data_IF_249330619298
#
_entry.id   IF_249330619298
#
_cell.length_a   1.000
_cell.length_b   1.000
_cell.length_c   1.000
_cell.angle_alpha   90.00
_cell.angle_beta   90.00
_cell.angle_gamma   90.00
#
_symmetry.space_group_name_H-M   'P 1'
#
loop_
_entity.id
_entity.type
_entity.pdbx_description
1 polymer ?
#
# COMPACT_ATOMS: atom_id res chain seq x y z
N UNK A 1 15.92 -5.62 -30.01
CA UNK A 1 16.03 -5.52 -28.53
C UNK A 1 16.67 -6.88 -27.40
N UNK A 2 17.59 -6.67 -27.25
CA UNK A 2 18.47 -8.01 -27.62
C UNK A 2 18.58 -8.58 -26.13
N UNK A 3 17.95 -9.87 -26.38
CA UNK A 3 17.80 -11.19 -25.68
C UNK A 3 19.17 -11.42 -24.41
N UNK A 4 19.67 -10.25 -23.99
CA UNK A 4 20.81 -10.33 -23.03
C UNK A 4 20.11 -11.25 -21.89
N UNK A 5 18.94 -10.87 -21.25
CA UNK A 5 18.11 -11.59 -20.09
C UNK A 5 18.29 -12.83 -20.55
N UNK A 6 17.90 -13.80 -21.63
CA UNK A 6 18.40 -14.81 -21.64
C UNK A 6 19.33 -15.60 -21.38
N UNK A 7 20.79 -14.53 -21.68
CA UNK A 7 22.73 -14.77 -21.93
C UNK A 7 22.81 -14.27 -20.51
N UNK A 8 22.00 -14.21 -19.09
CA UNK A 8 22.82 -13.60 -18.03
C UNK A 8 21.37 -14.30 -16.91
N UNK A 9 21.36 -15.58 -17.12
CA UNK A 9 20.67 -16.20 -16.10
C UNK A 9 20.16 -15.81 -14.79
N UNK A 10 21.33 -15.03 -14.15
CA UNK A 10 21.37 -13.81 -12.87
C UNK A 10 20.68 -13.40 -12.70
N UNK A 11 19.95 -12.07 -13.47
CA UNK A 11 19.30 -11.49 -13.47
C UNK A 11 18.00 -11.22 -13.86
N UNK A 12 17.88 -12.68 -14.82
CA UNK A 12 16.55 -13.31 -14.54
C UNK A 12 16.25 -13.68 -13.11
N UNK A 13 16.91 -14.06 -12.40
CA UNK A 13 16.59 -14.82 -10.86
C UNK A 13 16.10 -13.25 -10.11
N UNK A 14 17.45 -12.40 -9.87
CA UNK A 14 16.71 -11.70 -9.50
C UNK A 14 15.85 -10.48 -9.71
N UNK A 15 15.72 -10.45 -11.33
CA UNK A 15 14.20 -9.86 -11.77
C UNK A 15 13.01 -10.60 -11.24
N UNK A 16 13.10 -11.72 -11.13
CA UNK A 16 11.76 -12.75 -10.55
C UNK A 16 11.64 -12.31 -8.84
N UNK A 17 12.64 -12.49 -8.22
CA UNK A 17 12.21 -12.18 -6.72
C UNK A 17 11.88 -11.19 -6.98
N UNK A 18 12.75 -10.02 -7.25
CA UNK A 18 12.19 -8.63 -6.72
C UNK A 18 10.70 -8.52 -7.50
N UNK A 19 10.38 -8.93 -8.39
CA UNK A 19 8.71 -9.11 -9.08
C UNK A 19 7.87 -10.00 -7.85
N UNK A 20 7.91 -10.84 -7.48
CA UNK A 20 7.60 -11.30 -6.49
C UNK A 20 7.51 -10.91 -4.89
N UNK A 21 8.54 -10.22 -4.42
CA UNK A 21 8.48 -9.52 -3.54
C UNK A 21 7.66 -7.72 -3.75
N UNK A 22 7.60 -7.31 -4.88
CA UNK A 22 6.62 -6.26 -5.06
C UNK A 22 5.25 -6.52 -4.97
N UNK A 23 5.04 -7.85 -6.07
CA UNK A 23 4.10 -8.54 -6.29
C UNK A 23 3.21 -8.60 -5.03
N UNK A 24 3.70 -9.54 -3.87
CA UNK A 24 2.87 -9.72 -2.63
C UNK A 24 2.41 -7.67 -1.88
N UNK A 25 3.28 -7.15 -2.20
CA UNK A 25 2.92 -5.49 -1.49
C UNK A 25 1.48 -5.01 -2.27
N UNK A 26 1.69 -5.52 -3.89
CA UNK A 26 0.71 -5.01 -4.65
C UNK A 26 -0.63 -6.24 -4.41
N UNK A 27 -0.46 -7.26 -4.16
CA UNK A 27 -1.73 -7.91 -3.48
C UNK A 27 -2.16 -7.39 -2.38
N UNK A 28 -1.86 -6.68 -1.53
CA UNK A 28 -2.49 -6.30 -0.12
C UNK A 28 -2.69 -5.15 -1.14
N UNK A 29 -2.57 -4.30 -1.28
CA UNK A 29 -3.19 -2.62 -1.88
C UNK A 29 -4.63 -3.30 -3.06
N UNK A 30 -4.18 -4.34 -3.58
CA UNK A 30 -5.54 -5.08 -4.53
C UNK A 30 -6.42 -5.64 -4.05
N UNK A 31 -6.67 -6.46 -2.90
CA UNK A 31 -7.01 -6.64 -1.81
C UNK A 31 -7.79 -5.28 -1.02
N UNK A 32 -6.87 -4.36 -0.54
CA UNK A 32 -8.22 -3.07 -0.08
C UNK A 32 -8.90 -2.59 -0.87
N UNK A 33 -8.65 -2.55 -2.37
CA UNK A 33 -9.62 -1.90 -3.16
C UNK A 33 -10.37 -2.52 -3.27
N UNK A 34 -10.28 -4.09 -3.24
CA UNK A 34 -11.87 -5.08 -3.69
C UNK A 34 -12.50 -5.07 -2.50
N UNK A 35 -12.02 -4.93 -1.32
CA UNK A 35 -13.00 -5.03 -0.55
C UNK A 35 -13.61 -3.38 -0.06
N UNK A 36 -12.82 -2.13 -1.26
CA UNK A 36 -14.01 -1.30 -0.81
C UNK A 36 -15.23 -1.50 -2.06
N UNK A 37 -14.40 -2.17 -3.30
CA UNK A 37 -15.39 -2.06 -4.54
C UNK A 37 -16.62 -3.16 -3.90
N UNK A 38 -16.04 -4.39 -2.96
CA UNK A 38 -17.00 -5.14 -2.68
C UNK A 38 -18.36 -4.36 -1.80
N UNK A 39 -17.92 -4.06 -0.86
CA UNK A 39 -18.63 -2.85 0.26
C UNK A 39 -19.60 -2.04 -0.11
N UNK A 40 -18.87 -0.95 -1.27
CA UNK A 40 -19.66 0.58 -1.23
C UNK A 40 -19.80 0.36 -2.74
N UNK A 41 -19.34 -0.40 -3.65
CA UNK A 41 -19.48 -0.35 -4.98
C UNK A 41 -18.65 1.08 -5.58
N UNK A 42 -17.95 1.76 -4.86
CA UNK A 42 -16.71 2.42 -5.40
C UNK A 42 -15.38 2.44 -5.91
N UNK A 43 -15.00 2.98 -6.99
CA UNK A 43 -13.95 2.76 -7.30
C UNK A 43 -13.11 4.03 -7.29
N UNK A 44 -12.00 3.26 -5.91
CA UNK A 44 -10.76 4.95 -4.88
C UNK A 44 -9.51 5.00 -5.94
N UNK A 45 -9.88 6.15 -6.71
CA UNK A 45 -8.58 6.52 -7.60
C UNK A 45 -7.35 6.68 -6.78
N UNK A 46 -7.93 7.75 -5.34
CA UNK A 46 -7.50 8.28 -4.42
C UNK A 46 -6.11 7.00 -3.43
N UNK A 47 -6.78 5.65 -3.83
CA UNK A 47 -5.68 4.57 -3.33
C UNK A 47 -4.38 4.45 -3.28
N UNK A 48 -3.70 4.81 -4.51
CA UNK A 48 -2.41 4.88 -4.31
C UNK A 48 -1.49 6.30 -3.42
N UNK A 49 -2.17 7.86 -3.41
CA UNK A 49 -2.04 8.24 -2.75
C UNK A 49 -2.09 7.81 -1.25
N UNK A 50 -3.02 7.53 -0.76
CA UNK A 50 -2.99 7.02 0.16
C UNK A 50 -1.78 5.92 0.75
N UNK A 51 -1.56 5.29 -0.28
CA UNK A 51 -0.24 4.32 -0.15
C UNK A 51 0.82 4.95 0.47
N UNK A 52 1.08 6.36 -0.62
CA UNK A 52 2.19 7.18 -0.83
C UNK A 52 2.06 7.69 0.68
N UNK A 53 0.93 8.56 1.24
CA UNK A 53 0.94 8.81 2.49
C UNK A 53 1.47 8.25 3.70
N UNK A 54 1.37 6.50 3.76
CA UNK A 54 1.25 5.77 4.78
C UNK A 54 3.13 5.37 4.71
N UNK A 55 3.32 5.78 3.49
CA UNK A 55 4.99 5.78 3.10
C UNK A 55 5.31 7.43 3.65
N UNK A 56 4.95 8.30 3.70
CA UNK A 56 5.65 9.74 4.38
C UNK A 56 4.82 9.96 5.58
N UNK A 57 4.44 8.69 6.13
CA UNK A 57 4.71 8.55 7.77
C UNK A 57 5.09 7.74 8.68
N UNK A 58 5.86 6.68 7.85
CA UNK A 58 7.10 6.54 7.98
C UNK A 58 7.69 7.06 7.47
N UNK A 59 8.12 7.99 7.00
CA UNK A 59 9.56 8.78 6.71
C UNK A 59 9.51 9.86 7.52
N UNK A 60 8.38 10.34 8.20
CA UNK A 60 8.40 11.61 9.33
C UNK A 60 8.83 11.13 11.04
N UNK A 61 8.82 9.58 10.99
CA UNK A 61 9.19 8.79 12.04
C UNK A 61 10.51 8.56 12.13
N UNK A 62 11.00 8.29 11.18
CA UNK A 62 12.76 8.38 10.35
C UNK A 62 13.34 9.66 10.55
N UNK A 63 12.77 10.73 10.05
CA UNK A 63 12.91 12.19 10.58
C UNK A 63 13.31 12.04 12.21
N UNK A 64 12.00 12.10 12.73
CA UNK A 64 12.18 12.09 14.28
C UNK A 64 13.17 11.24 14.78
N UNK A 65 14.35 10.16 14.40
CA UNK A 65 15.26 9.48 14.74
C UNK A 65 14.19 8.12 15.28
N UNK A 66 12.85 7.68 14.88
CA UNK A 66 12.78 6.46 15.79
C UNK A 66 12.60 5.75 14.20
N UNK A 67 12.62 4.31 14.55
CA UNK A 67 12.78 3.70 13.63
C UNK A 67 11.99 3.18 12.45
N UNK A 68 12.37 3.43 11.39
CA UNK A 68 10.62 3.13 10.45
C UNK A 68 9.90 1.75 10.19
N UNK A 69 10.45 1.31 11.16
CA UNK A 69 9.93 -0.16 11.04
C UNK A 69 8.96 0.04 11.81
N UNK A 70 8.83 1.11 13.08
CA UNK A 70 7.33 1.04 13.86
C UNK A 70 6.18 1.40 13.06
N UNK A 71 6.78 2.08 12.15
CA UNK A 71 5.39 2.81 10.69
C UNK A 71 4.67 1.83 10.54
N UNK A 72 4.82 0.45 10.36
CA UNK A 72 3.90 -0.59 10.44
C UNK A 72 2.92 -0.85 11.53
N UNK A 73 2.97 -0.13 12.45
CA UNK A 73 1.86 0.20 13.86
C UNK A 73 1.40 1.01 13.85
N UNK A 74 2.25 2.14 13.53
CA UNK A 74 1.80 3.86 13.52
C UNK A 74 0.87 3.87 12.75
N UNK A 75 1.06 3.85 10.93
CA UNK A 75 0.52 3.75 9.64
C UNK A 75 -1.02 3.76 9.47
N UNK A 76 -1.07 2.43 9.94
CA UNK A 76 -2.76 2.03 10.75
C UNK A 76 -3.15 2.63 10.45
N UNK A 77 -3.12 2.98 12.55
CA UNK A 77 -3.59 4.15 12.76
C UNK A 77 -3.97 5.76 12.53
N UNK A 78 -3.20 5.64 12.31
CA UNK A 78 -2.89 7.48 11.13
C UNK A 78 -4.20 7.31 9.89
N UNK A 79 -3.61 5.73 9.23
CA UNK A 79 -4.34 5.89 8.10
C UNK A 79 -6.02 5.89 8.44
N UNK A 80 -6.46 5.22 9.43
CA UNK A 80 -8.09 4.68 9.91
C UNK A 80 -8.50 5.68 9.93
N UNK A 81 -7.45 7.24 10.70
CA UNK A 81 -8.77 8.34 11.24
C UNK A 81 -8.42 9.26 9.85
N UNK A 82 -7.49 9.35 8.34
CA UNK A 82 -7.52 10.03 7.33
C UNK A 82 -8.81 8.88 6.86
N UNK A 83 -8.51 7.62 6.57
CA UNK A 83 -10.11 7.35 5.83
C UNK A 83 -10.94 7.48 6.71
N UNK A 84 -11.27 7.47 8.03
CA UNK A 84 -12.70 7.69 8.42
C UNK A 84 -13.00 9.32 7.88
N UNK A 85 -12.13 10.25 8.04
CA UNK A 85 -12.30 11.81 7.65
C UNK A 85 -12.91 11.87 6.41
N UNK A 86 -12.26 11.27 5.11
CA UNK A 86 -12.18 10.76 3.60
C UNK A 86 -13.66 10.32 3.41
N UNK A 87 -13.89 9.59 4.40
CA UNK A 87 -15.25 8.79 4.33
C UNK A 87 -16.40 10.03 4.82
N UNK A 88 -16.47 10.38 5.94
CA UNK A 88 -17.32 11.45 6.31
C UNK A 88 -17.81 12.94 5.50
N UNK A 89 -16.39 12.91 4.88
CA UNK A 89 -16.74 14.56 4.16
C UNK A 89 -16.73 14.40 2.70
N UNK A 90 -16.33 13.45 2.23
CA UNK A 90 -16.44 13.37 0.80
C UNK A 90 -17.30 11.62 0.41
N UNK A 91 -17.00 10.88 1.04
CA UNK A 91 -17.35 9.28 -0.19
C UNK A 91 -18.75 9.17 0.75
N UNK A 92 -19.49 9.47 1.96
CA UNK A 92 -20.46 9.21 2.09
C UNK A 92 -21.62 9.64 1.45
N UNK A 93 -21.06 11.01 1.00
CA UNK A 93 -22.18 11.90 -0.14
C UNK A 93 -22.29 11.41 -1.40
N UNK A 94 -21.58 10.36 -1.98
CA UNK A 94 -21.12 9.77 -2.91
C UNK A 94 -21.75 8.67 -3.46
N UNK A 95 -21.36 7.56 -2.56
CA UNK A 95 -21.53 6.29 -2.23
C UNK A 95 -23.29 5.56 -2.92
N UNK A 96 -24.16 6.45 -2.65
CA UNK A 96 -25.49 6.55 -3.16
C UNK A 96 -25.48 7.16 -4.35
N UNK A 97 -25.12 7.64 -5.06
CA UNK A 97 -24.71 8.32 -6.27
C UNK A 97 -24.09 6.92 -7.74
N UNK A 98 -23.92 7.91 -8.86
CA UNK A 98 -23.98 7.10 -9.82
C UNK A 98 -21.87 6.80 -9.90
N UNK A 99 -21.92 5.39 -10.68
CA UNK A 99 -20.34 5.16 -10.27
C UNK A 99 -19.24 5.77 -11.19
N UNK A 100 -19.46 7.13 -12.10
CA UNK A 100 -18.91 7.85 -12.45
C UNK A 100 -18.91 9.20 -11.56
N UNK A 101 -19.89 9.54 -10.64
CA UNK A 101 -19.55 10.41 -9.49
C UNK A 101 -18.64 9.76 -8.46
N UNK A 102 -18.57 8.96 -8.02
CA UNK A 102 -17.72 8.18 -6.97
C UNK A 102 -16.47 8.42 -7.39
N UNK A 103 -16.09 7.87 -8.62
CA UNK A 103 -14.54 8.00 -9.84
C UNK A 103 -14.23 9.72 -9.45
N UNK A 104 -15.45 10.44 -9.93
CA UNK A 104 -14.62 11.91 -10.52
C UNK A 104 -14.54 12.83 -8.83
N UNK A 105 -15.02 12.31 -7.83
CA UNK A 105 -14.77 12.53 -6.32
C UNK A 105 -13.88 12.15 -5.86
N UNK A 106 -13.20 10.66 -6.22
CA UNK A 106 -11.77 9.89 -5.36
C UNK A 106 -11.52 10.94 -6.57
N UNK A 107 -11.23 10.99 -7.24
CA UNK A 107 -9.81 11.72 -8.52
C UNK A 107 -9.84 13.55 -7.82
N UNK A 108 -11.01 13.67 -7.42
CA UNK A 108 -10.74 14.74 -7.11
C UNK A 108 -10.09 14.98 -5.57
N UNK A 109 -10.03 13.94 -4.45
CA UNK A 109 -9.60 13.55 -3.30
C UNK A 109 -8.26 13.13 -3.86
N UNK A 110 -7.48 12.56 -4.58
CA UNK A 110 -6.04 12.70 -5.11
C UNK A 110 -5.67 13.56 -5.62
N UNK A 111 -6.03 14.14 -6.17
CA UNK A 111 -5.22 15.84 -6.52
C UNK A 111 -5.14 16.68 -5.35
N UNK A 112 -6.07 16.81 -4.61
CA UNK A 112 -5.76 17.22 -3.44
C UNK A 112 -4.72 16.92 -2.20
N UNK A 113 -4.91 15.35 -2.21
CA UNK A 113 -3.46 14.50 -1.35
C UNK A 113 -2.41 14.85 -2.02
N UNK A 114 -2.16 14.85 -3.29
CA UNK A 114 -1.06 15.06 -4.38
C UNK A 114 -0.83 16.25 -3.69
N UNK A 115 -1.09 17.56 -3.92
CA UNK A 115 -0.95 18.56 -3.52
C UNK A 115 -0.50 18.91 -2.43
N UNK A 116 -1.34 18.60 -1.14
CA UNK A 116 -1.13 18.43 0.12
C UNK A 116 0.22 18.10 -0.09
N UNK A 117 0.85 16.68 0.00
CA UNK A 117 1.69 15.90 0.36
C UNK A 117 2.84 16.99 -0.24
N UNK A 118 2.75 17.11 -1.70
CA UNK A 118 4.08 18.35 -1.77
C UNK A 118 4.22 19.24 -1.29
N UNK A 119 3.44 20.24 -0.74
CA UNK A 119 3.09 21.28 0.15
C UNK A 119 4.25 21.20 1.55
N UNK A 120 3.44 19.85 2.07
CA UNK A 120 4.14 19.37 2.89
C UNK A 120 5.38 18.78 3.15
N UNK A 121 5.76 17.87 2.32
CA UNK A 121 7.29 17.09 2.33
C UNK A 121 7.92 17.60 0.87
N UNK A 122 7.55 18.62 0.10
CA UNK A 122 8.17 18.82 -0.85
C UNK A 122 7.86 18.06 -2.13
N UNK A 123 8.36 18.70 -3.64
CA UNK A 123 8.45 17.55 -4.83
C UNK A 123 9.95 16.89 -4.55
N UNK A 124 10.64 17.00 -3.88
CA UNK A 124 11.29 16.05 -3.84
C UNK A 124 11.57 14.46 -3.81
N UNK A 125 12.09 13.35 -4.27
CA UNK A 125 12.11 11.98 -4.09
C UNK A 125 12.82 11.95 -2.77
N UNK A 126 12.14 11.70 -1.17
CA UNK A 126 12.18 11.25 0.20
C UNK A 126 12.51 9.77 0.25
N UNK A 127 13.57 9.18 0.86
CA UNK A 127 14.20 8.12 1.30
C UNK A 127 14.02 7.53 2.49
N UNK A 128 13.74 6.70 3.53
CA UNK A 128 13.85 6.55 4.57
C UNK A 128 14.90 5.44 4.82
N UNK A 129 16.18 5.77 5.26
CA UNK A 129 17.42 5.05 4.74
C UNK A 129 17.04 3.87 6.03
N UNK A 130 16.92 2.58 5.91
CA UNK A 130 16.90 1.56 6.71
C UNK A 130 18.22 0.37 6.81
N UNK A 131 18.45 0.41 8.34
CA UNK A 131 19.77 -0.34 8.31
C UNK A 131 19.65 -1.80 8.27
N UNK A 132 18.82 -1.85 8.00
CA UNK A 132 18.51 -3.12 7.28
C UNK A 132 19.40 -4.18 6.59
N UNK A 133 20.34 -3.77 5.74
CA UNK A 133 21.49 -4.21 5.17
C UNK A 133 20.30 -4.77 3.62
N UNK A 134 21.45 -5.74 3.23
CA UNK A 134 20.98 -6.61 1.98
C UNK A 134 21.51 -7.96 1.81
N UNK A 135 20.78 -9.07 1.88
CA UNK A 135 20.72 -10.25 1.83
C UNK A 135 21.60 -10.63 0.13
N UNK A 136 22.51 -11.46 0.54
CA UNK A 136 23.36 -11.72 -0.60
C UNK A 136 23.11 -13.34 -0.88
N UNK A 137 22.86 -13.54 -2.32
CA UNK A 137 22.37 -15.32 -3.03
C UNK A 137 23.38 -15.38 -3.85
N UNK A 138 23.82 -16.97 -3.76
CA UNK A 138 24.41 -17.17 -5.10
C UNK A 138 25.50 -16.39 -5.32
N UNK A 139 26.70 -16.55 -4.22
CA UNK A 139 27.47 -16.41 -4.00
C UNK A 139 27.82 -14.81 -4.97
N UNK A 140 27.12 -13.91 -3.92
CA UNK A 140 26.79 -12.47 -4.17
C UNK A 140 26.73 -12.23 -5.63
N UNK A 141 25.37 -12.96 -6.33
CA UNK A 141 25.23 -12.75 -7.86
C UNK A 141 23.57 -11.90 -7.73
N UNK A 142 23.18 -12.54 -6.52
CA UNK A 142 21.96 -11.80 -6.39
C UNK A 142 21.97 -11.16 -5.37
N UNK A 143 21.14 -9.72 -5.20
CA UNK A 143 21.50 -8.65 -4.21
C UNK A 143 19.52 -8.70 -4.09
N UNK A 144 19.14 -8.70 -2.58
CA UNK A 144 17.92 -8.64 -2.25
C UNK A 144 18.01 -7.69 -1.10
N UNK A 145 17.60 -6.40 -0.89
CA UNK A 145 17.14 -5.24 0.42
C UNK A 145 16.15 -6.07 1.03
N UNK A 146 16.88 -6.49 2.62
CA UNK A 146 16.09 -7.10 3.31
C UNK A 146 15.03 -5.86 4.00
N UNK A 147 14.60 -5.22 3.67
CA UNK A 147 13.70 -3.76 3.82
C UNK A 147 12.10 -4.57 2.66
N UNK A 148 12.71 -4.82 1.77
CA UNK A 148 11.92 -5.57 0.71
C UNK A 148 11.01 -7.19 1.34
N UNK A 149 11.97 -7.51 1.61
CA UNK A 149 11.50 -9.17 2.30
C UNK A 149 10.77 -8.69 3.63
N UNK A 150 11.44 -8.02 4.30
CA UNK A 150 10.49 -7.33 5.44
C UNK A 150 9.32 -7.14 5.27
N UNK A 151 9.01 -6.05 4.47
CA UNK A 151 7.67 -5.52 4.15
C UNK A 151 6.80 -6.63 3.44
N UNK A 152 7.46 -7.57 2.69
CA UNK A 152 6.43 -8.40 1.72
C UNK A 152 6.04 -9.60 2.79
N UNK A 153 7.04 -10.09 3.99
CA UNK A 153 6.39 -10.66 4.86
C UNK A 153 5.36 -10.14 5.79
N UNK A 154 4.99 -8.85 6.06
CA UNK A 154 4.79 -8.39 7.08
C UNK A 154 3.30 -8.04 6.24
N UNK A 155 3.23 -8.06 4.88
CA UNK A 155 2.22 -7.82 3.73
C UNK A 155 1.41 -8.96 4.15
N UNK A 156 2.21 -10.01 4.05
CA UNK A 156 1.23 -11.38 3.92
C UNK A 156 0.95 -11.43 5.57
N UNK A 157 1.45 -11.31 6.71
CA UNK A 157 0.91 -11.52 7.73
C UNK A 157 -0.23 -10.49 7.67
N UNK A 158 -0.89 -9.30 7.50
CA UNK A 158 -1.38 -8.22 7.18
C UNK A 158 -2.48 -9.01 6.37
N UNK A 159 -2.46 -9.29 5.07
CA UNK A 159 -3.25 -10.18 4.28
C UNK A 159 -3.62 -11.35 4.69
N UNK A 160 -3.21 -12.38 5.72
CA UNK A 160 -3.88 -13.33 6.72
C UNK A 160 -4.44 -12.64 7.56
N UNK A 161 -4.09 -11.65 8.52
CA UNK A 161 -5.64 -10.97 9.38
C UNK A 161 -6.35 -10.58 9.20
N UNK A 162 -6.32 -9.54 7.47
CA UNK A 162 -7.54 -9.95 7.40
C UNK A 162 -8.52 -10.40 6.70
N UNK A 163 -8.15 -11.40 6.40
CA UNK A 163 -9.07 -12.67 5.35
C UNK A 163 -9.54 -13.42 7.11
N UNK A 164 -8.80 -13.20 8.07
CA UNK A 164 -9.34 -14.00 9.57
C UNK A 164 -10.64 -13.12 9.91
N UNK A 165 -10.15 -11.84 10.23
CA UNK A 165 -10.70 -10.88 10.52
C UNK A 165 -11.94 -10.81 9.56
N UNK A 166 -12.24 -11.08 8.54
CA UNK A 166 -13.25 -10.77 7.16
C UNK A 166 -14.02 -12.50 8.03
N UNK A 167 -13.65 -13.34 7.78
CA UNK A 167 -14.10 -14.55 8.41
C UNK A 167 -14.84 -14.71 9.45
N UNK A 168 -13.75 -14.09 10.48
CA UNK A 168 -14.50 -14.40 11.70
C UNK A 168 -15.43 -13.46 12.87
N UNK A 169 -15.10 -12.27 12.25
CA UNK A 169 -15.80 -10.96 12.75
C UNK A 169 -17.81 -10.87 12.30
N UNK A 170 -18.63 -9.90 13.11
CA UNK A 170 -19.39 -10.00 13.11
C UNK A 170 -19.24 -8.59 11.36
N UNK A 171 -18.68 -7.82 12.10
CA UNK A 171 -18.32 -6.93 10.74
C UNK A 171 -18.12 -7.62 9.43
N UNK A 172 -16.98 -8.59 9.29
CA UNK A 172 -17.08 -9.23 8.11
C UNK A 172 -18.37 -10.25 7.58
N UNK A 173 -18.90 -10.92 8.66
CA UNK A 173 -20.55 -10.88 8.22
C UNK A 173 -21.56 -10.15 7.30
N UNK A 174 -21.15 -9.32 8.10
CA UNK A 174 -22.12 -8.17 7.60
C UNK A 174 -21.98 -7.23 6.26
N UNK A 175 -20.31 -7.25 5.96
CA UNK A 175 -19.55 -6.86 4.86
C UNK A 175 -20.08 -7.74 3.90
N UNK A 176 -20.36 -8.89 3.83
CA UNK A 176 -19.97 -10.20 3.17
C UNK A 176 -21.56 -10.00 2.98
N UNK A 177 -22.93 -9.74 3.68
CA UNK A 177 -24.14 -9.55 3.48
C UNK A 177 -24.30 -8.76 2.68
N UNK A 178 -23.86 -7.56 2.69
CA UNK A 178 -24.25 -5.93 1.99
C UNK A 178 -23.26 -6.40 0.12
N UNK A 179 -22.44 -7.12 0.30
CA UNK A 179 -22.04 -7.43 -0.94
C UNK A 179 -22.52 -8.65 -1.90
N UNK A 180 -23.50 -9.25 -1.61
CA UNK A 180 -24.80 -9.90 -2.44
C UNK A 180 -26.13 -9.68 -2.11
#
# INVERSE_FOLDING_TARGET
MDLLIFQAPILMVQASLDGILIGILFALIAYGMALQWGVMNIINIAQGDLVILGGYIAYTMYLAGIHPGWGVIVSPIIMYFVGWALYKLVINKVVDRDLFISILATFGIAIVMQQLMNFIFGADVVVAQSEYGTTMLFDNSVTLPNSKIFAAVISVIYAIALVIYMKKSRLGRAIRATAQ
#
